data_IF_234788393623
#
_entry.id   IF_234788393623
#
_cell.length_a   1.000
_cell.length_b   1.000
_cell.length_c   1.000
_cell.angle_alpha   90.00
_cell.angle_beta   90.00
_cell.angle_gamma   90.00
#
_symmetry.space_group_name_H-M   'P 1'
#
loop_
_entity.id
_entity.type
_entity.pdbx_description
1 polymer ?
#
# COMPACT_ATOMS: atom_id res chain seq x y z
N UNK A 1 32.00 64.68 25.86
CA UNK A 1 31.46 63.47 26.55
C UNK A 1 30.57 62.39 25.15
N UNK A 2 31.31 61.23 25.05
CA UNK A 2 30.59 60.22 23.85
C UNK A 2 29.82 60.32 22.81
N UNK A 3 29.68 59.93 21.75
CA UNK A 3 30.72 59.21 20.77
C UNK A 3 29.39 58.28 20.50
N UNK A 4 29.09 57.94 19.23
CA UNK A 4 28.99 56.82 18.50
C UNK A 4 28.00 57.23 17.10
N UNK A 5 28.33 56.58 16.34
CA UNK A 5 28.37 56.26 14.62
C UNK A 5 27.47 54.88 14.89
N UNK A 6 26.46 54.65 13.98
CA UNK A 6 26.20 53.25 13.46
C UNK A 6 25.30 53.37 12.13
N UNK A 7 26.36 52.95 10.99
CA UNK A 7 25.78 52.70 9.62
C UNK A 7 25.25 51.21 9.69
N UNK A 8 24.11 51.20 9.34
CA UNK A 8 23.37 49.77 9.24
C UNK A 8 23.10 49.59 7.57
N UNK A 9 24.22 48.83 7.39
CA UNK A 9 23.93 48.21 5.75
C UNK A 9 23.02 47.49 5.00
N UNK A 10 22.06 47.74 3.98
CA UNK A 10 21.00 46.88 3.42
C UNK A 10 21.15 46.36 2.59
N UNK A 11 21.46 44.82 3.72
CA UNK A 11 21.99 43.44 2.87
C UNK A 11 21.13 42.47 4.11
N UNK A 12 19.89 42.66 3.94
CA UNK A 12 19.09 41.47 4.29
C UNK A 12 17.84 41.12 3.59
N UNK A 13 18.26 40.31 2.26
CA UNK A 13 17.06 39.88 1.64
C UNK A 13 17.33 38.12 1.88
N UNK A 14 16.16 37.86 3.19
CA UNK A 14 16.55 36.68 3.24
C UNK A 14 15.93 35.86 2.15
N UNK A 15 16.83 35.09 2.20
CA UNK A 15 16.55 34.47 1.03
C UNK A 15 15.37 32.95 1.32
N UNK A 16 14.45 33.08 1.02
CA UNK A 16 13.09 31.79 1.22
C UNK A 16 13.94 30.53 0.27
N UNK A 17 14.47 29.91 1.15
CA UNK A 17 15.15 28.46 0.61
C UNK A 17 14.17 27.43 0.03
N UNK A 18 14.17 27.37 -1.11
CA UNK A 18 13.62 26.32 -1.82
C UNK A 18 13.61 25.19 -1.42
N UNK A 19 12.67 24.45 -1.45
CA UNK A 19 12.31 22.69 -0.67
C UNK A 19 13.11 22.35 -1.26
N UNK A 20 13.83 21.13 -0.95
CA UNK A 20 14.78 20.18 -1.10
C UNK A 20 14.31 19.24 -1.66
N UNK A 21 14.31 18.46 -3.07
CA UNK A 21 13.82 17.70 -3.95
C UNK A 21 14.15 16.49 -3.18
N UNK A 22 13.70 15.33 -2.52
CA UNK A 22 13.43 14.07 -1.93
C UNK A 22 13.61 12.93 -3.16
N UNK A 23 15.00 12.37 -3.17
CA UNK A 23 15.00 11.55 -4.04
C UNK A 23 14.71 10.15 -4.04
N UNK A 24 14.24 10.05 -2.70
CA UNK A 24 13.69 8.34 -2.39
C UNK A 24 12.71 7.77 -3.21
N UNK A 25 12.03 9.02 -3.77
CA UNK A 25 10.36 8.61 -4.73
C UNK A 25 10.82 8.42 -5.65
N UNK A 26 11.61 9.10 -6.59
CA UNK A 26 11.96 9.51 -7.74
C UNK A 26 12.26 7.80 -8.27
N UNK A 27 11.43 7.15 -9.58
CA UNK A 27 11.89 6.85 -10.53
C UNK A 27 12.89 6.67 -11.55
N UNK A 28 13.81 5.83 -12.13
CA UNK A 28 14.46 6.21 -12.83
C UNK A 28 14.29 7.30 -14.01
N UNK A 29 13.54 7.39 -14.65
CA UNK A 29 13.14 8.71 -15.83
C UNK A 29 13.14 10.04 -15.10
N UNK A 30 12.33 9.82 -13.68
CA UNK A 30 12.32 10.96 -12.72
C UNK A 30 13.77 11.60 -12.33
N UNK A 31 14.43 11.04 -11.55
CA UNK A 31 15.84 11.03 -11.47
C UNK A 31 16.56 11.12 -12.04
N UNK A 32 16.46 10.91 -13.37
CA UNK A 32 17.60 11.10 -14.72
C UNK A 32 17.08 12.73 -15.18
N UNK A 33 16.14 13.10 -15.20
CA UNK A 33 15.20 14.33 -15.69
C UNK A 33 15.65 15.53 -14.39
N UNK A 34 15.87 14.75 -13.08
CA UNK A 34 16.09 16.00 -12.09
C UNK A 34 17.66 16.04 -12.39
N UNK A 35 18.83 14.83 -12.48
CA UNK A 35 20.21 14.94 -12.69
C UNK A 35 20.16 16.31 -14.36
N UNK A 36 19.84 15.69 -15.08
CA UNK A 36 19.73 16.57 -16.31
C UNK A 36 19.50 18.09 -16.07
N UNK A 37 18.46 18.49 -15.00
CA UNK A 37 18.20 19.78 -15.09
C UNK A 37 19.43 20.60 -14.13
N UNK A 38 20.22 19.41 -13.59
CA UNK A 38 21.50 20.27 -12.74
C UNK A 38 22.63 19.84 -13.59
N UNK A 39 22.35 19.58 -15.20
CA UNK A 39 23.44 19.62 -15.62
C UNK A 39 24.46 18.36 -15.51
N UNK A 40 24.08 17.12 -14.92
CA UNK A 40 24.57 16.37 -15.02
C UNK A 40 24.42 15.06 -15.58
N UNK A 41 25.07 14.10 -15.82
CA UNK A 41 25.03 12.82 -16.64
C UNK A 41 23.55 11.83 -16.41
N UNK A 42 23.17 11.58 -16.72
CA UNK A 42 22.45 10.28 -17.22
C UNK A 42 23.14 8.85 -16.19
N UNK A 43 23.92 8.59 -16.23
CA UNK A 43 24.65 7.18 -15.31
C UNK A 43 24.64 8.25 -13.83
N UNK A 44 24.76 9.47 -13.58
CA UNK A 44 24.63 9.74 -11.84
C UNK A 44 23.37 9.51 -11.25
N UNK A 45 22.10 9.43 -12.52
CA UNK A 45 20.90 8.88 -11.62
C UNK A 45 21.29 7.59 -10.98
N UNK A 46 21.84 6.67 -12.41
CA UNK A 46 21.51 5.37 -12.10
C UNK A 46 22.40 5.13 -10.88
N UNK A 47 23.69 5.98 -10.43
CA UNK A 47 24.56 5.81 -9.35
C UNK A 47 24.31 6.22 -8.07
N UNK A 48 23.11 6.96 -7.87
CA UNK A 48 22.24 7.31 -6.80
C UNK A 48 21.46 6.51 -6.40
N UNK A 49 20.36 6.25 -7.60
CA UNK A 49 19.67 5.24 -7.35
C UNK A 49 20.13 3.83 -6.37
N UNK A 50 20.91 3.16 -6.60
CA UNK A 50 21.50 2.22 -6.19
C UNK A 50 22.07 2.33 -5.02
N UNK A 51 22.36 3.45 -4.98
CA UNK A 51 23.09 3.91 -3.42
C UNK A 51 21.89 3.93 -2.37
N UNK A 52 20.71 4.73 -2.77
CA UNK A 52 19.74 4.45 -2.13
C UNK A 52 19.22 3.38 -1.54
N UNK A 53 19.17 2.72 -2.81
CA UNK A 53 17.73 1.07 -2.91
C UNK A 53 18.58 0.10 -2.47
N UNK A 54 19.83 0.04 -3.10
CA UNK A 54 20.78 -1.39 -2.99
C UNK A 54 21.30 -1.33 -1.78
N UNK A 55 22.52 -0.43 -1.60
CA UNK A 55 23.30 -0.46 -0.33
C UNK A 55 22.98 0.79 0.66
N UNK A 56 21.23 1.13 0.91
CA UNK A 56 20.72 1.62 2.07
C UNK A 56 21.39 3.41 2.52
N UNK A 57 21.84 4.03 1.28
CA UNK A 57 22.39 5.23 2.00
C UNK A 57 21.60 6.60 2.04
N UNK A 58 21.21 7.14 3.35
CA UNK A 58 20.50 8.01 3.81
C UNK A 58 21.09 9.41 3.42
N UNK A 59 22.86 9.57 3.70
CA UNK A 59 23.47 10.53 3.69
C UNK A 59 24.05 10.61 1.99
N UNK A 60 24.05 11.42 1.25
CA UNK A 60 25.02 11.79 0.17
C UNK A 60 26.53 11.62 -0.03
N UNK A 61 27.23 11.90 1.43
CA UNK A 61 28.75 11.61 2.13
C UNK A 61 29.33 10.31 1.71
N UNK A 62 27.92 9.30 1.81
CA UNK A 62 28.46 8.20 1.66
C UNK A 62 28.88 7.23 0.62
N UNK A 63 28.14 8.25 -0.10
CA UNK A 63 28.41 7.76 -1.52
C UNK A 63 29.81 8.05 -2.32
N UNK A 64 30.77 6.99 -2.30
CA UNK A 64 32.36 7.11 -2.27
C UNK A 64 32.37 7.19 -3.94
N UNK A 65 31.45 6.80 -4.79
CA UNK A 65 31.68 6.92 -6.19
C UNK A 65 31.42 8.00 -6.85
N UNK A 66 30.67 9.08 -6.58
CA UNK A 66 29.88 10.41 -6.60
C UNK A 66 31.26 11.51 -6.02
N UNK A 67 31.07 12.14 -7.03
CA UNK A 67 31.82 13.42 -7.09
C UNK A 67 31.81 14.20 -5.74
N UNK A 68 32.92 15.02 -5.42
CA UNK A 68 32.89 15.36 -3.92
C UNK A 68 32.03 16.83 -4.09
N UNK A 69 31.91 17.55 -5.34
CA UNK A 69 31.42 18.55 -5.68
C UNK A 69 30.16 18.18 -5.89
N UNK A 70 29.55 17.65 -6.73
CA UNK A 70 28.26 16.58 -6.53
C UNK A 70 27.29 16.07 -5.56
N UNK A 71 27.90 15.72 -4.56
CA UNK A 71 27.51 15.63 -2.97
C UNK A 71 27.42 16.82 -2.63
N UNK A 72 28.58 18.03 -2.69
CA UNK A 72 28.16 19.38 -2.18
C UNK A 72 26.62 20.01 -2.78
N UNK A 73 27.13 19.70 -4.13
CA UNK A 73 25.42 20.06 -4.94
C UNK A 73 24.59 19.46 -4.19
N UNK A 74 24.11 18.31 -4.58
CA UNK A 74 23.14 17.68 -3.43
C UNK A 74 22.36 17.91 -2.51
N UNK A 75 22.98 18.35 -1.67
CA UNK A 75 23.12 18.62 -0.43
C UNK A 75 22.45 19.68 0.11
N UNK A 76 22.71 20.44 -0.91
CA UNK A 76 22.15 22.01 -1.05
C UNK A 76 20.51 22.09 -1.44
N UNK A 77 20.83 21.19 -2.82
CA UNK A 77 19.36 20.73 -3.81
C UNK A 77 18.41 20.10 -3.22
N UNK A 78 18.68 18.78 -2.61
CA UNK A 78 17.98 17.41 -2.58
C UNK A 78 18.09 16.86 -1.24
N UNK A 79 17.93 15.99 -1.16
CA UNK A 79 17.99 15.11 0.24
C UNK A 79 17.31 13.72 -0.20
N UNK A 80 17.31 12.58 1.13
CA UNK A 80 16.71 11.27 1.37
C UNK A 80 16.39 11.56 2.63
N UNK A 81 15.00 11.52 1.98
CA UNK A 81 14.47 11.80 3.44
C UNK A 81 13.36 10.52 4.06
N UNK A 82 13.37 9.78 4.64
CA UNK A 82 12.67 8.47 4.99
C UNK A 82 11.62 9.11 5.94
N UNK A 83 10.57 8.37 6.10
CA UNK A 83 9.45 9.02 6.96
C UNK A 83 10.22 7.59 8.35
N UNK A 84 9.31 8.11 9.49
CA UNK A 84 10.25 7.74 11.31
C UNK A 84 9.44 6.60 11.70
N UNK A 85 10.11 5.36 12.06
CA UNK A 85 9.44 4.54 12.63
C UNK A 85 9.34 4.83 14.47
N UNK A 86 7.90 4.92 14.29
CA UNK A 86 7.81 5.13 15.64
C UNK A 86 7.68 4.12 16.64
N UNK A 87 7.52 2.48 15.66
CA UNK A 87 7.25 1.58 17.03
C UNK A 87 7.66 0.51 15.81
N UNK A 88 7.75 -0.55 16.38
CA UNK A 88 7.88 -1.80 15.70
C UNK A 88 7.41 -3.21 16.65
N UNK A 89 6.66 -3.98 15.97
CA UNK A 89 6.04 -5.60 16.94
C UNK A 89 6.64 -6.56 15.85
N UNK A 90 6.89 -7.61 16.82
CA UNK A 90 7.12 -8.56 16.33
C UNK A 90 6.33 -10.03 16.97
N UNK A 91 5.44 -10.73 16.23
CA UNK A 91 4.94 -11.45 15.93
C UNK A 91 5.52 -13.08 16.43
N UNK A 92 4.93 -13.98 17.30
CA UNK A 92 5.61 -15.17 17.86
C UNK A 92 5.49 -15.69 16.31
N UNK A 93 4.83 -15.73 15.16
CA UNK A 93 4.64 -16.32 13.79
C UNK A 93 6.01 -15.92 12.71
N UNK A 94 6.93 -14.60 13.56
CA UNK A 94 7.49 -14.21 12.45
C UNK A 94 7.26 -12.94 11.59
N UNK A 95 5.82 -12.41 12.01
CA UNK A 95 5.25 -11.23 10.91
C UNK A 95 5.65 -10.36 11.55
N UNK A 96 5.97 -9.26 11.29
CA UNK A 96 6.90 -7.60 11.71
C UNK A 96 6.13 -6.92 11.06
N UNK A 97 5.39 -6.01 12.58
CA UNK A 97 4.44 -4.48 11.85
C UNK A 97 5.94 -3.38 12.50
N UNK A 98 5.30 -2.52 11.47
CA UNK A 98 5.99 -1.33 11.90
C UNK A 98 4.72 -0.23 11.73
N UNK A 99 5.11 0.49 12.70
CA UNK A 99 3.90 2.04 12.74
C UNK A 99 5.24 3.28 12.30
N UNK A 100 4.54 3.85 11.14
CA UNK A 100 5.81 4.58 10.40
C UNK A 100 4.84 6.34 10.47
N UNK A 101 5.51 7.29 11.38
CA UNK A 101 4.87 8.07 10.80
C UNK A 101 5.72 9.04 10.00
N UNK A 102 4.27 9.60 8.95
CA UNK A 102 4.32 10.64 7.67
C UNK A 102 4.37 11.91 8.17
N UNK A 103 4.59 12.69 6.73
CA UNK A 103 4.56 14.00 7.00
C UNK A 103 3.20 14.81 7.27
N UNK A 104 2.89 15.59 8.66
CA UNK A 104 1.70 16.00 8.95
C UNK A 104 1.95 15.33 10.28
N UNK A 105 2.68 14.41 10.40
CA UNK A 105 2.44 13.60 12.04
C UNK A 105 1.56 12.59 12.39
N UNK A 106 0.86 12.21 11.06
CA UNK A 106 -0.02 10.88 11.08
C UNK A 106 0.61 9.36 11.12
N UNK A 107 0.50 8.49 11.19
CA UNK A 107 1.13 7.27 11.31
C UNK A 107 0.10 5.93 10.78
N UNK A 108 0.97 5.63 10.09
CA UNK A 108 0.44 4.51 8.93
C UNK A 108 0.99 3.34 9.29
N UNK A 109 0.60 2.13 8.65
CA UNK A 109 1.40 0.57 9.00
C UNK A 109 2.10 -0.11 8.23
N UNK A 110 2.87 -0.82 8.30
CA UNK A 110 3.60 -1.31 7.24
C UNK A 110 3.95 -2.87 7.99
N UNK A 111 3.25 -3.96 7.11
CA UNK A 111 3.84 -5.33 7.76
C UNK A 111 4.47 -6.07 7.02
N UNK A 112 5.41 -6.81 6.97
CA UNK A 112 6.09 -8.07 6.94
C UNK A 112 5.70 -9.77 7.25
N UNK A 113 4.90 -10.22 6.15
CA UNK A 113 4.94 -11.57 6.31
C UNK A 113 5.82 -12.65 5.75
N UNK A 114 6.42 -13.64 6.82
CA UNK A 114 7.37 -14.72 6.02
C UNK A 114 6.32 -15.57 5.72
N UNK A 115 6.86 -16.34 4.80
CA UNK A 115 6.60 -17.70 4.32
C UNK A 115 7.66 -18.52 4.20
N UNK A 116 8.17 -19.21 4.61
CA UNK A 116 9.27 -20.21 4.20
C UNK A 116 10.31 -19.34 4.22
N UNK A 117 10.50 -19.41 2.61
CA UNK A 117 11.76 -18.42 2.04
C UNK A 117 10.70 -17.28 1.17
N UNK A 118 9.91 -16.99 1.22
CA UNK A 118 8.92 -16.04 0.62
C UNK A 118 8.82 -15.07 1.81
N UNK A 119 9.40 -14.02 1.64
CA UNK A 119 8.41 -12.70 2.47
C UNK A 119 7.70 -11.94 1.86
N UNK A 120 6.97 -11.24 2.36
CA UNK A 120 5.75 -10.22 1.48
C UNK A 120 5.54 -9.32 2.30
N UNK A 121 6.27 -7.62 1.93
CA UNK A 121 5.32 -6.98 2.61
C UNK A 121 4.34 -5.98 2.14
N UNK A 122 3.36 -5.79 2.89
CA UNK A 122 2.05 -5.23 2.86
C UNK A 122 2.58 -3.44 2.99
N UNK A 123 1.77 -2.94 2.22
CA UNK A 123 2.74 -1.42 2.39
C UNK A 123 1.08 -0.60 1.96
N UNK A 124 1.14 0.48 2.54
CA UNK A 124 0.20 1.63 2.75
C UNK A 124 0.43 2.59 1.44
N UNK A 125 -0.86 2.91 1.03
CA UNK A 125 -0.81 3.87 -0.04
C UNK A 125 -1.53 5.43 0.32
N UNK A 126 -2.03 5.32 1.76
CA UNK A 126 -2.82 6.60 1.96
C UNK A 126 -2.72 6.63 3.50
N UNK A 127 -2.96 7.84 3.91
CA UNK A 127 -3.20 8.14 5.27
C UNK A 127 -4.91 7.92 5.60
N UNK A 128 -5.28 6.86 6.49
CA UNK A 128 -6.88 6.05 6.01
C UNK A 128 -7.18 5.47 4.92
N UNK A 129 -8.46 5.96 4.61
CA UNK A 129 -8.65 5.45 2.97
C UNK A 129 -10.45 5.67 3.12
N UNK A 130 -10.55 6.77 2.01
CA UNK A 130 -12.18 6.93 1.79
C UNK A 130 -13.30 6.25 1.52
N UNK A 131 -12.91 5.30 1.17
CA UNK A 131 -13.97 4.20 0.55
C UNK A 131 -14.97 4.03 1.07
N UNK A 132 -14.66 3.21 2.61
CA UNK A 132 -15.41 3.43 3.71
C UNK A 132 -16.07 1.70 3.33
N UNK A 133 -15.12 0.90 2.93
CA UNK A 133 -15.33 -0.36 2.92
C UNK A 133 -16.31 -1.27 4.45
N UNK A 134 -17.22 -1.47 4.76
CA UNK A 134 -17.83 -1.59 5.79
C UNK A 134 -16.87 -2.90 6.94
N UNK A 135 -16.13 -3.88 6.71
CA UNK A 135 -15.64 -4.47 7.06
C UNK A 135 -13.49 -4.72 7.16
N UNK A 136 -13.32 -2.96 6.61
CA UNK A 136 -12.39 -3.01 7.20
C UNK A 136 -11.76 -1.31 8.00
N UNK A 137 -10.84 -1.69 9.28
CA UNK A 137 -10.89 -0.37 10.06
C UNK A 137 -9.96 0.50 9.74
N UNK A 138 -9.53 0.29 8.33
CA UNK A 138 -8.63 1.59 7.77
C UNK A 138 -9.69 2.45 7.18
N UNK A 139 -10.87 1.89 6.69
CA UNK A 139 -12.55 2.68 6.27
C UNK A 139 -13.20 3.45 7.50
N UNK A 140 -13.15 3.21 8.71
CA UNK A 140 -13.54 3.57 9.87
C UNK A 140 -12.89 4.51 10.11
N UNK A 141 -11.47 4.92 10.29
CA UNK A 141 -10.80 5.87 10.94
C UNK A 141 -10.98 7.40 9.74
N UNK A 142 -11.93 7.13 8.70
CA UNK A 142 -11.35 8.19 7.88
C UNK A 142 -10.48 8.35 6.86
N UNK A 143 -10.05 9.43 6.14
CA UNK A 143 -9.06 9.81 5.41
C UNK A 143 -8.21 11.20 5.58
N UNK A 144 -7.00 11.75 5.12
CA UNK A 144 -6.52 12.52 5.81
C UNK A 144 -5.47 12.65 4.19
N UNK A 145 -5.24 12.29 3.32
CA UNK A 145 -4.15 12.37 2.53
C UNK A 145 -3.40 11.40 1.60
N UNK A 146 -3.24 11.68 0.51
CA UNK A 146 -2.23 10.59 0.06
C UNK A 146 -0.93 10.57 0.12
N UNK A 147 0.03 9.52 0.54
CA UNK A 147 1.17 9.18 0.55
C UNK A 147 1.79 9.51 -0.84
N UNK A 148 3.15 10.52 -0.08
CA UNK A 148 4.16 11.09 -1.34
C UNK A 148 5.18 9.01 -1.60
N UNK A 149 5.35 9.70 -3.20
CA UNK A 149 6.20 7.85 -3.37
C UNK A 149 7.58 7.90 -2.81
N UNK A 150 7.94 8.86 -2.01
CA UNK A 150 9.03 8.54 -1.36
C UNK A 150 8.20 7.99 0.38
N UNK A 151 7.44 8.68 0.54
CA UNK A 151 6.53 7.68 2.19
C UNK A 151 6.15 6.20 1.70
N UNK A 152 5.95 6.22 0.34
CA UNK A 152 5.53 4.89 0.01
C UNK A 152 6.62 3.44 -0.12
N UNK A 153 7.44 4.14 -1.03
CA UNK A 153 8.99 3.14 -1.06
C UNK A 153 9.77 3.12 -0.05
N UNK A 154 9.67 4.31 1.18
CA UNK A 154 10.62 4.24 2.27
C UNK A 154 10.12 3.21 2.79
N UNK A 155 8.46 2.45 3.08
CA UNK A 155 8.32 1.45 3.64
C UNK A 155 9.10 0.10 3.11
N UNK A 156 9.21 0.06 2.16
CA UNK A 156 10.12 -1.39 1.56
C UNK A 156 11.66 -0.91 2.13
N UNK A 157 12.21 0.26 2.03
CA UNK A 157 13.36 0.53 2.03
C UNK A 157 13.59 0.18 3.98
N UNK A 158 12.52 0.67 4.39
CA UNK A 158 12.70 0.45 6.20
C UNK A 158 12.84 -0.87 6.29
N UNK A 159 11.79 -1.76 5.66
CA UNK A 159 11.65 -3.53 6.04
C UNK A 159 13.12 -3.66 5.98
N UNK A 160 13.49 -3.64 4.21
CA UNK A 160 14.64 -4.04 3.91
C UNK A 160 15.86 -3.64 4.75
N UNK A 161 16.11 -2.72 5.65
CA UNK A 161 16.91 -2.11 6.19
C UNK A 161 16.59 -2.95 7.12
N UNK A 162 15.61 -2.94 8.13
CA UNK A 162 15.81 -3.77 9.32
C UNK A 162 16.03 -5.21 9.51
N UNK A 163 16.04 -5.36 8.04
CA UNK A 163 16.24 -7.27 7.92
C UNK A 163 17.60 -7.76 7.50
N UNK A 164 18.45 -6.23 7.25
CA UNK A 164 19.93 -6.22 7.06
C UNK A 164 20.20 -6.88 5.52
N UNK A 165 18.89 -6.62 4.97
CA UNK A 165 19.00 -6.77 2.89
C UNK A 165 19.98 -5.58 2.25
N UNK A 166 20.30 -4.92 2.83
CA UNK A 166 20.83 -3.37 2.14
C UNK A 166 22.26 -3.62 1.98
N UNK A 167 22.58 -4.65 3.31
CA UNK A 167 24.25 -4.90 3.85
C UNK A 167 24.45 -5.69 2.05
N UNK A 168 26.06 -6.10 2.00
CA UNK A 168 26.64 -5.94 1.23
C UNK A 168 26.85 -7.67 1.68
N UNK A 169 25.95 -8.67 0.77
CA UNK A 169 25.97 -10.10 1.03
C UNK A 169 24.46 -10.20 1.76
N UNK A 170 23.60 -9.14 2.06
CA UNK A 170 22.69 -9.13 3.00
C UNK A 170 21.83 -9.93 2.18
N UNK A 171 20.62 -10.88 2.93
CA UNK A 171 19.55 -11.95 2.70
C UNK A 171 18.68 -11.40 1.79
N UNK A 172 17.85 -11.68 1.07
CA UNK A 172 17.03 -11.47 0.01
C UNK A 172 15.86 -11.39 0.98
N UNK A 173 15.33 -10.41 1.73
CA UNK A 173 13.83 -11.07 2.77
C UNK A 173 12.55 -10.43 2.22
N UNK A 174 12.54 -9.38 1.79
CA UNK A 174 11.34 -8.81 1.06
C UNK A 174 11.53 -9.24 -0.68
N UNK A 175 10.61 -10.23 -0.70
CA UNK A 175 10.52 -10.61 -2.08
C UNK A 175 9.35 -10.66 -3.19
N UNK A 176 8.66 -9.93 -2.09
CA UNK A 176 6.89 -9.70 -2.62
C UNK A 176 6.60 -8.62 -2.16
N UNK A 177 5.79 -7.59 -3.00
CA UNK A 177 5.36 -6.46 -2.13
C UNK A 177 3.65 -6.61 -2.41
N UNK A 178 2.94 -6.22 -1.93
CA UNK A 178 1.30 -5.95 -1.96
C UNK A 178 0.90 -4.80 -1.62
N UNK A 179 0.12 -4.03 -2.39
CA UNK A 179 -0.52 -2.57 -2.04
C UNK A 179 -1.64 -3.05 -1.49
N UNK A 180 -1.37 -3.53 -0.32
CA UNK A 180 -3.18 -4.11 0.71
C UNK A 180 -2.52 -3.46 2.30
N UNK A 181 -2.30 -2.54 2.14
CA UNK A 181 -2.27 -1.66 3.77
C UNK A 181 -3.40 -0.69 3.61
N UNK A 182 -3.11 0.42 4.36
CA UNK A 182 -3.80 1.29 4.42
C UNK A 182 -4.29 2.34 3.02
N UNK A 183 -5.31 2.33 2.38
CA UNK A 183 -5.50 3.30 1.66
C UNK A 183 -6.04 2.59 0.23
N UNK A 184 -6.64 3.27 -0.83
CA UNK A 184 -6.94 2.54 -2.17
C UNK A 184 -6.12 2.84 -3.26
N UNK A 185 -5.35 2.32 -3.28
CA UNK A 185 -4.10 2.72 -4.38
C UNK A 185 -4.44 3.04 -5.52
N UNK A 186 -5.30 3.31 -6.35
CA UNK A 186 -5.71 3.72 -7.55
C UNK A 186 -5.92 5.33 -7.37
N UNK A 187 -6.62 5.39 -6.30
CA UNK A 187 -6.84 6.94 -5.25
C UNK A 187 -5.69 7.73 -5.56
N UNK A 188 -4.39 7.31 -5.09
CA UNK A 188 -2.76 7.65 -4.98
C UNK A 188 -2.26 7.04 -6.29
N UNK A 189 -2.86 7.29 -7.55
CA UNK A 189 -2.08 6.57 -8.85
C UNK A 189 -0.86 6.86 -9.33
N UNK A 190 -0.14 8.72 -8.97
CA UNK A 190 1.00 8.58 -9.85
C UNK A 190 1.93 8.35 -8.53
N UNK A 191 1.88 8.87 -7.32
CA UNK A 191 2.91 7.85 -6.26
C UNK A 191 2.96 6.61 -6.48
N UNK A 192 1.82 5.54 -6.09
CA UNK A 192 1.69 4.22 -6.36
C UNK A 192 2.34 4.03 -7.39
N UNK A 193 2.31 4.23 -8.47
CA UNK A 193 3.05 3.74 -9.87
C UNK A 193 4.65 4.06 -9.66
N UNK A 194 5.00 4.85 -9.44
CA UNK A 194 6.16 5.34 -9.28
C UNK A 194 6.93 4.52 -8.74
N UNK A 195 6.33 4.32 -7.03
CA UNK A 195 6.89 3.39 -6.17
C UNK A 195 7.28 1.76 -6.74
N UNK A 196 5.96 1.05 -7.03
CA UNK A 196 5.46 -0.04 -7.77
C UNK A 196 7.09 0.36 -8.91
N UNK A 197 7.21 0.87 -10.05
CA UNK A 197 8.32 0.87 -10.43
C UNK A 197 9.38 0.72 -10.08
N UNK A 198 9.78 1.72 -9.28
CA UNK A 198 11.11 1.71 -7.86
C UNK A 198 11.13 -0.13 -7.26
N UNK A 199 9.99 -0.36 -6.98
CA UNK A 199 9.89 -1.74 -6.72
C UNK A 199 10.90 -3.17 -7.39
N UNK A 200 10.28 -3.01 -8.71
CA UNK A 200 10.32 -3.74 -9.65
C UNK A 200 11.89 -3.66 -9.98
N UNK A 201 12.51 -2.05 -10.39
CA UNK A 201 13.42 -1.93 -11.02
C UNK A 201 14.47 -2.74 -10.96
N UNK A 202 15.58 -2.63 -11.79
CA UNK A 202 17.15 -3.54 -11.05
C UNK A 202 17.84 -2.83 -10.47
N UNK A 203 18.50 -1.59 -11.01
CA UNK A 203 19.16 -0.62 -10.31
C UNK A 203 18.58 -0.35 -8.81
N UNK A 204 17.25 -0.68 -8.29
CA UNK A 204 16.36 -0.56 -7.25
C UNK A 204 16.66 -2.16 -6.43
N UNK A 205 15.12 -2.52 -6.16
CA UNK A 205 14.87 -3.65 -5.44
C UNK A 205 14.43 -4.96 -6.67
N UNK A 206 14.40 -4.52 -8.08
CA UNK A 206 15.03 -5.60 -8.62
C UNK A 206 13.31 -7.14 -8.64
N UNK A 207 12.49 -6.31 -7.17
CA UNK A 207 11.34 -7.69 -7.43
C UNK A 207 10.71 -7.70 -8.52
N UNK A 208 10.43 -8.94 -9.03
CA UNK A 208 9.58 -9.28 -10.17
C UNK A 208 8.28 -9.07 -10.20
N UNK A 209 7.96 -8.20 -11.48
CA UNK A 209 6.98 -7.95 -11.35
C UNK A 209 5.63 -9.07 -11.42
N UNK A 210 5.87 -10.28 -11.29
CA UNK A 210 4.89 -11.31 -10.97
C UNK A 210 4.77 -11.10 -9.13
N UNK A 211 5.30 -10.41 -8.39
CA UNK A 211 5.61 -10.26 -7.25
C UNK A 211 5.24 -9.12 -6.60
N UNK A 212 5.13 -8.25 -7.16
CA UNK A 212 4.64 -6.89 -6.81
C UNK A 212 2.68 -6.73 -7.60
N UNK A 213 1.97 -6.59 -6.22
CA UNK A 213 0.79 -7.03 -6.78
C UNK A 213 -0.06 -5.43 -5.87
N UNK A 214 -0.83 -4.84 -7.16
CA UNK A 214 -1.28 -3.98 -6.58
C UNK A 214 -2.93 -4.41 -6.62
N UNK A 215 -3.72 -4.19 -5.61
CA UNK A 215 -5.02 -4.39 -4.89
C UNK A 215 -6.03 -3.18 -5.29
N UNK A 216 -6.86 -3.42 -5.74
CA UNK A 216 -7.99 -2.43 -5.76
C UNK A 216 -9.19 -2.63 -5.25
N UNK A 217 -10.47 -1.89 -4.90
CA UNK A 217 -11.46 -2.14 -4.72
C UNK A 217 -12.52 -1.24 -6.21
N UNK A 218 -11.98 -0.75 -7.07
CA UNK A 218 -12.36 -0.77 -8.42
C UNK A 218 -12.50 0.79 -8.94
N UNK A 219 -11.57 1.38 -8.94
CA UNK A 219 -11.63 3.07 -9.05
C UNK A 219 -11.18 2.85 -11.05
N UNK A 220 -12.71 2.36 -11.41
CA UNK A 220 -12.49 1.92 -13.36
C UNK A 220 -11.78 2.77 -14.07
N UNK A 221 -11.69 4.53 -13.68
CA UNK A 221 -11.00 5.17 -14.65
C UNK A 221 -9.25 5.35 -14.40
N UNK A 222 -9.07 4.76 -13.09
CA UNK A 222 -7.50 4.69 -13.51
C UNK A 222 -7.41 3.25 -13.71
N UNK A 223 -7.86 2.13 -13.50
CA UNK A 223 -7.35 0.89 -13.96
C UNK A 223 -7.53 0.37 -15.20
N UNK A 224 -8.08 1.38 -16.18
CA UNK A 224 -8.75 1.49 -17.31
C UNK A 224 -7.18 2.06 -18.28
N UNK A 225 -6.15 3.09 -17.72
CA UNK A 225 -5.00 3.46 -17.45
C UNK A 225 -3.84 3.13 -16.96
N UNK A 226 -4.12 2.09 -16.21
CA UNK A 226 -2.70 1.58 -15.35
C UNK A 226 -1.93 0.48 -16.30
N UNK A 227 -2.17 0.00 -17.02
CA UNK A 227 -1.67 -0.53 -18.01
C UNK A 227 -0.27 0.15 -18.86
N UNK A 228 -0.90 1.28 -19.00
CA UNK A 228 -0.08 2.36 -20.15
C UNK A 228 1.10 2.76 -18.79
N UNK A 229 1.21 2.24 -17.60
CA UNK A 229 2.18 2.81 -16.44
C UNK A 229 2.97 2.36 -15.87
N UNK A 230 2.70 0.42 -15.69
CA UNK A 230 3.06 -0.51 -15.25
C UNK A 230 2.78 -2.07 -15.67
N UNK A 231 3.31 -2.71 -15.48
CA UNK A 231 3.19 -4.41 -15.49
C UNK A 231 3.21 -5.34 -13.76
N UNK A 232 2.82 -4.68 -13.02
CA UNK A 232 2.63 -5.23 -11.93
C UNK A 232 1.25 -5.96 -12.15
N UNK A 233 1.51 -7.01 -10.82
CA UNK A 233 0.25 -8.08 -10.47
C UNK A 233 -0.99 -7.41 -10.21
N UNK A 234 -1.79 -7.74 -10.61
CA UNK A 234 -3.51 -7.13 -10.48
C UNK A 234 -4.18 -8.15 -9.41
N UNK A 235 -4.61 -7.60 -8.01
CA UNK A 235 -5.52 -8.25 -7.40
C UNK A 235 -7.17 -7.27 -7.44
N UNK A 236 -8.06 -7.94 -7.57
CA UNK A 236 -9.34 -7.10 -7.14
C UNK A 236 -10.08 -7.96 -5.86
N UNK A 237 -10.46 -6.21 -5.00
CA UNK A 237 -11.28 -6.72 -3.61
C UNK A 237 -12.63 -6.62 -4.18
N UNK A 238 -13.14 -7.86 -4.76
CA UNK A 238 -14.63 -8.28 -5.00
C UNK A 238 -15.24 -8.30 -3.96
N UNK A 239 -14.95 -9.16 -2.87
CA UNK A 239 -16.05 -9.53 -1.55
C UNK A 239 -17.64 -9.87 -1.67
N UNK A 240 -17.87 -9.81 -2.62
CA UNK A 240 -19.25 -10.00 -2.92
C UNK A 240 -19.85 -10.76 -4.50
N UNK A 241 -20.44 -11.29 -4.36
CA UNK A 241 -20.71 -12.00 -6.16
C UNK A 241 -21.87 -10.89 -6.58
N UNK A 242 -22.56 -9.93 -6.17
CA UNK A 242 -23.71 -9.80 -6.57
C UNK A 242 -23.34 -8.05 -6.28
N UNK A 243 -24.00 -7.28 -7.43
CA UNK A 243 -24.06 -5.75 -7.21
C UNK A 243 -24.71 -5.52 -5.68
N UNK A 244 -25.87 -5.61 -5.21
CA UNK A 244 -26.85 -5.71 -4.11
C UNK A 244 -26.10 -5.55 -2.98
N UNK A 245 -25.61 -6.95 -2.94
CA UNK A 245 -24.44 -7.37 -1.95
C UNK A 245 -23.28 -6.57 -1.68
N UNK A 246 -22.67 -6.04 -2.55
CA UNK A 246 -21.77 -5.02 -2.84
C UNK A 246 -21.32 -3.85 -2.79
N UNK A 247 -22.44 -3.20 -2.92
CA UNK A 247 -22.77 -1.91 -2.53
C UNK A 247 -22.79 -1.79 -1.27
N UNK A 248 -23.25 -2.71 -0.51
CA UNK A 248 -23.20 -2.92 1.16
C UNK A 248 -21.46 -2.82 1.79
N UNK A 249 -21.11 -4.07 0.84
CA UNK A 249 -19.62 -4.03 1.66
C UNK A 249 -19.38 -3.35 1.19
N UNK A 250 -18.76 -2.39 -0.30
CA UNK A 250 -18.14 -2.22 -0.81
C UNK A 250 -18.35 -0.89 -1.59
N UNK A 251 -18.58 0.13 -0.83
CA UNK A 251 -19.50 1.47 -1.24
C UNK A 251 -19.38 1.82 -2.94
N UNK A 252 -17.57 1.76 -3.21
CA UNK A 252 -17.79 2.16 -4.70
C UNK A 252 -18.16 1.48 -5.86
N UNK A 253 -18.74 0.46 -5.10
CA UNK A 253 -19.60 -0.56 -6.09
C UNK A 253 -20.72 0.67 -7.02
N UNK A 254 -21.47 1.05 -6.22
CA UNK A 254 -22.60 2.15 -6.36
C UNK A 254 -22.30 2.89 -7.72
N UNK A 255 -21.23 3.20 -7.75
CA UNK A 255 -20.23 4.24 -8.72
C UNK A 255 -19.69 3.68 -9.82
N UNK A 256 -18.86 2.61 -9.83
CA UNK A 256 -18.97 1.40 -10.57
C UNK A 256 -18.89 -0.11 -10.41
N UNK A 257 -20.05 -1.00 -11.52
CA UNK A 257 -20.85 -2.09 -10.83
C UNK A 257 -19.58 -3.06 -11.44
N UNK A 258 -19.73 -4.12 -10.18
CA UNK A 258 -18.81 -5.47 -11.15
C UNK A 258 -18.54 -5.65 -12.34
N UNK A 259 -19.61 -5.59 -12.92
CA UNK A 259 -19.57 -5.80 -14.69
C UNK A 259 -18.51 -4.74 -14.91
N UNK A 260 -18.42 -3.52 -14.70
CA UNK A 260 -17.70 -2.36 -15.16
C UNK A 260 -16.24 -2.68 -14.58
N UNK A 261 -16.30 -2.98 -13.47
CA UNK A 261 -14.79 -3.22 -12.85
C UNK A 261 -14.10 -4.63 -13.46
N UNK A 262 -14.96 -5.59 -13.58
CA UNK A 262 -14.57 -6.83 -13.81
C UNK A 262 -14.07 -6.50 -15.81
N UNK A 263 -14.66 -6.36 -16.64
CA UNK A 263 -14.21 -5.71 -17.58
C UNK A 263 -12.84 -4.54 -17.54
N UNK A 264 -12.99 -3.71 -16.86
CA UNK A 264 -11.46 -2.73 -17.06
C UNK A 264 -10.58 -3.80 -16.52
N UNK A 265 -10.48 -4.76 -15.61
CA UNK A 265 -9.53 -6.19 -15.48
C UNK A 265 -9.48 -6.71 -16.42
N UNK A 266 -10.40 -7.22 -17.25
CA UNK A 266 -10.05 -7.93 -18.18
C UNK A 266 -8.88 -6.85 -19.34
N UNK A 267 -9.31 -5.91 -19.66
CA UNK A 267 -8.87 -5.28 -20.33
C UNK A 267 -7.27 -4.87 -19.71
N UNK A 268 -6.91 -4.89 -18.64
CA UNK A 268 -5.74 -4.69 -17.98
C UNK A 268 -4.50 -5.52 -17.93
N UNK A 269 -5.16 -6.78 -18.10
CA UNK A 269 -4.63 -8.56 -18.29
C UNK A 269 -4.60 -8.50 -19.91
N UNK A 270 -5.00 -7.98 -20.20
CA UNK A 270 -5.11 -8.75 -21.78
C UNK A 270 -4.11 -7.59 -22.31
N UNK A 271 -3.83 -6.52 -21.94
CA UNK A 271 -2.78 -5.68 -22.02
C UNK A 271 -1.10 -5.91 -21.82
N UNK A 272 -1.33 -6.90 -20.77
CA UNK A 272 0.06 -7.81 -20.06
C UNK A 272 0.63 -8.53 -21.03
N UNK A 273 1.97 -8.86 -21.57
CA UNK A 273 2.95 -8.82 -22.01
C UNK A 273 3.00 -10.58 -21.59
N UNK A 274 2.34 -11.26 -20.61
CA UNK A 274 2.29 -12.39 -20.18
C UNK A 274 0.99 -13.02 -20.04
N UNK A 275 0.78 -13.41 -21.36
CA UNK A 275 -1.06 -14.13 -21.54
C UNK A 275 -1.21 -15.16 -20.29
N UNK A 276 -0.39 -15.97 -20.06
CA UNK A 276 -0.58 -16.78 -18.72
C UNK A 276 -1.15 -15.74 -17.23
N UNK A 277 -1.14 -14.67 -17.34
CA UNK A 277 -1.64 -13.52 -16.16
C UNK A 277 -3.10 -14.01 -15.75
N UNK A 278 -2.90 -14.15 -14.32
CA UNK A 278 -4.50 -14.24 -13.90
C UNK A 278 -4.53 -13.23 -12.76
N UNK A 279 -6.18 -12.61 -12.87
CA UNK A 279 -6.45 -11.78 -11.92
C UNK A 279 -6.26 -12.76 -10.31
N UNK A 280 -5.93 -12.06 -9.21
CA UNK A 280 -6.37 -12.51 -8.20
C UNK A 280 -7.87 -11.86 -7.81
N UNK A 281 -9.02 -12.80 -7.12
CA UNK A 281 -10.00 -12.32 -6.73
C UNK A 281 -10.02 -12.48 -5.32
N UNK A 282 -9.63 -11.15 -4.65
CA UNK A 282 -9.63 -11.23 -2.90
C UNK A 282 -10.91 -11.40 -2.47
N UNK A 283 -11.39 -12.12 -1.47
CA UNK A 283 -12.53 -12.38 -1.19
C UNK A 283 -13.23 -12.43 0.41
N UNK A 284 -13.17 -11.62 1.29
CA UNK A 284 -13.56 -11.41 2.76
C UNK A 284 -15.14 -12.46 2.87
N UNK A 285 -14.33 -13.44 3.33
CA UNK A 285 -15.50 -14.15 4.10
C UNK A 285 -15.98 -13.85 5.17
N UNK A 286 -17.06 -13.37 5.47
CA UNK A 286 -17.96 -13.04 6.90
C UNK A 286 -19.24 -13.79 6.89
N UNK A 287 -19.10 -14.01 8.22
CA UNK A 287 -19.91 -14.99 8.80
C UNK A 287 -21.48 -14.40 8.27
N UNK A 288 -21.74 -15.39 8.00
CA UNK A 288 -23.75 -14.87 7.52
C UNK A 288 -24.04 -13.78 6.80
N UNK A 289 -23.49 -13.44 5.88
CA UNK A 289 -23.30 -12.78 4.93
C UNK A 289 -23.18 -12.25 3.36
N UNK A 290 -21.70 -13.43 3.30
CA UNK A 290 -21.54 -13.32 2.02
C UNK A 290 -20.68 -14.95 2.12
N UNK A 291 -20.91 -15.45 3.09
CA UNK A 291 -20.45 -17.29 3.17
C UNK A 291 -21.01 -18.38 2.49
N UNK A 292 -22.13 -18.05 2.25
CA UNK A 292 -23.33 -19.14 2.17
C UNK A 292 -23.27 -19.75 0.56
N UNK A 293 -23.63 -20.96 0.54
CA UNK A 293 -22.60 -22.28 -0.66
C UNK A 293 -23.67 -21.29 -2.33
N UNK A 294 -24.96 -20.86 -1.97
CA UNK A 294 -26.05 -20.11 -3.33
C UNK A 294 -24.80 -18.78 -3.48
N UNK A 295 -23.83 -18.50 -2.51
CA UNK A 295 -22.87 -16.63 -3.01
C UNK A 295 -21.71 -17.74 -3.55
N UNK A 296 -21.34 -18.96 -3.17
CA UNK A 296 -19.86 -19.71 -4.32
C UNK A 296 -20.43 -19.77 -5.58
N UNK A 297 -21.97 -20.27 -5.62
CA UNK A 297 -22.10 -20.58 -7.36
C UNK A 297 -22.58 -19.47 -8.02
N UNK A 298 -22.78 -18.31 -7.14
CA UNK A 298 -23.10 -17.49 -7.62
C UNK A 298 -21.66 -16.68 -8.44
N UNK A 299 -20.57 -16.62 -7.06
CA UNK A 299 -19.44 -15.96 -7.59
C UNK A 299 -18.86 -16.69 -8.91
N UNK A 300 -18.89 -18.04 -8.66
CA UNK A 300 -18.14 -19.08 -9.90
C UNK A 300 -18.87 -19.06 -11.01
N UNK A 301 -20.60 -18.41 -11.16
CA UNK A 301 -21.00 -17.90 -12.66
C UNK A 301 -20.21 -16.74 -13.02
N UNK A 302 -20.42 -15.35 -12.03
CA UNK A 302 -20.31 -14.12 -12.48
C UNK A 302 -18.61 -14.08 -12.82
N UNK A 303 -16.99 -14.99 -12.13
CA UNK A 303 -16.07 -15.00 -12.85
C UNK A 303 -15.72 -16.09 -13.99
N UNK A 304 -16.80 -16.63 -14.62
CA UNK A 304 -16.93 -17.84 -15.44
C UNK A 304 -15.62 -17.29 -16.90
N UNK A 305 -16.12 -16.14 -17.66
CA UNK A 305 -15.10 -15.45 -18.40
C UNK A 305 -14.04 -14.57 -17.90
N UNK A 306 -13.98 -14.92 -17.09
CA UNK A 306 -12.44 -14.00 -16.42
C UNK A 306 -11.46 -14.88 -16.00
N UNK A 307 -10.06 -14.82 -16.63
CA UNK A 307 -8.94 -15.11 -16.11
C UNK A 307 -8.54 -15.15 -14.50
N UNK A 308 -8.93 -15.78 -13.80
CA UNK A 308 -8.74 -15.70 -12.31
C UNK A 308 -8.63 -16.86 -11.30
N UNK A 309 -7.49 -16.08 -10.36
CA UNK A 309 -7.69 -17.25 -9.07
C UNK A 309 -7.94 -16.34 -8.05
N UNK A 310 -8.60 -17.39 -7.08
CA UNK A 310 -9.68 -16.60 -5.80
C UNK A 310 -8.74 -16.62 -4.74
N UNK A 311 -8.40 -15.82 -3.80
CA UNK A 311 -8.27 -15.84 -2.67
C UNK A 311 -9.35 -15.58 -1.82
N UNK A 312 -9.83 -16.69 -1.09
CA UNK A 312 -10.71 -16.15 -0.26
C UNK A 312 -9.74 -15.85 1.77
N UNK A 313 -10.31 -14.77 2.34
CA UNK A 313 -9.70 -13.92 3.56
C UNK A 313 -10.56 -14.28 4.69
N UNK A 314 -10.51 -15.03 5.06
CA UNK A 314 -11.62 -15.24 6.57
C UNK A 314 -11.49 -14.15 7.36
N UNK A 315 -12.45 -13.54 7.44
CA UNK A 315 -12.62 -12.06 8.33
C UNK A 315 -12.27 -11.81 9.02
N UNK A 316 -11.04 -11.18 9.45
CA UNK A 316 -10.27 -10.98 10.90
C UNK A 316 -11.03 -9.83 11.87
N UNK A 317 -11.85 -9.87 12.94
CA UNK A 317 -12.41 -8.78 13.33
C UNK A 317 -11.77 -8.01 14.24
N UNK A 318 -11.88 -6.80 14.29
CA UNK A 318 -11.56 -5.71 14.87
C UNK A 318 -12.81 -4.76 15.43
N UNK A 319 -12.12 -3.89 16.48
CA UNK A 319 -13.42 -3.02 17.36
C UNK A 319 -13.80 -1.93 16.07
N UNK A 320 -15.35 -2.29 16.51
CA UNK A 320 -16.09 -1.16 16.05
C UNK A 320 -16.86 -1.66 14.19
N UNK A 321 -16.55 -3.32 14.18
CA UNK A 321 -17.11 -3.69 13.50
C UNK A 321 -18.65 -4.80 14.30
N UNK A 322 -19.37 -4.77 13.40
CA UNK A 322 -20.17 -6.31 13.60
C UNK A 322 -20.47 -7.83 12.87
N UNK A 323 -19.24 -7.49 12.10
CA UNK A 323 -19.17 -8.61 11.49
C UNK A 323 -18.58 -10.15 12.68
N UNK A 324 -18.42 -11.52 12.10
CA UNK A 324 -18.25 -12.21 12.41
C UNK A 324 -17.25 -13.03 11.47
N UNK A 325 -15.70 -13.57 12.21
CA UNK A 325 -15.12 -14.47 11.44
C UNK A 325 -16.11 -16.02 10.85
N UNK A 326 -15.96 -16.24 9.59
CA UNK A 326 -17.05 -17.28 9.09
C UNK A 326 -16.19 -18.52 9.93
N UNK A 327 -17.14 -19.47 10.26
CA UNK A 327 -16.81 -20.90 10.64
C UNK A 327 -15.90 -21.25 10.08
N UNK A 328 -14.95 -22.70 10.48
CA UNK A 328 -14.45 -23.21 9.42
C UNK A 328 -15.26 -24.14 8.38
N UNK A 329 -15.94 -24.87 8.77
CA UNK A 329 -17.05 -25.58 7.83
C UNK A 329 -17.83 -24.88 6.74
N UNK A 330 -17.80 -23.89 7.15
CA UNK A 330 -18.78 -22.91 5.81
C UNK A 330 -17.61 -22.20 4.50
N UNK A 331 -16.69 -21.96 5.15
CA UNK A 331 -15.07 -21.53 4.90
C UNK A 331 -14.88 -22.72 3.53
N UNK A 332 -14.55 -23.93 4.25
CA UNK A 332 -14.20 -25.20 3.28
C UNK A 332 -15.30 -25.43 2.04
N UNK A 333 -16.58 -25.49 2.69
CA UNK A 333 -17.71 -25.37 1.73
C UNK A 333 -17.56 -24.49 0.52
N UNK A 334 -17.55 -23.32 0.87
CA UNK A 334 -17.38 -22.31 0.14
C UNK A 334 -15.82 -22.61 -1.25
N UNK A 335 -15.01 -22.75 -0.46
CA UNK A 335 -13.85 -23.43 -1.25
C UNK A 335 -14.00 -24.42 -1.96
N UNK A 336 -14.65 -25.58 -1.70
CA UNK A 336 -15.05 -26.61 -2.25
C UNK A 336 -15.87 -26.67 -3.36
N UNK A 337 -16.95 -25.67 -3.29
CA UNK A 337 -17.53 -25.50 -4.53
C UNK A 337 -17.10 -24.65 -5.66
N UNK A 338 -16.07 -24.17 -5.21
CA UNK A 338 -15.61 -22.82 -6.12
C UNK A 338 -14.49 -23.49 -7.04
N UNK A 339 -13.71 -24.75 -6.33
CA UNK A 339 -12.89 -26.56 -6.80
C UNK A 339 -13.34 -26.90 -7.51
N UNK A 340 -14.70 -27.05 -7.28
CA UNK A 340 -15.23 -28.30 -8.12
C UNK A 340 -15.96 -27.48 -9.60
N UNK A 341 -15.90 -25.85 -9.48
CA UNK A 341 -16.04 -25.32 -10.58
C UNK A 341 -15.30 -25.12 -11.65
N UNK A 342 -13.93 -25.41 -10.85
CA UNK A 342 -12.63 -25.18 -11.75
C UNK A 342 -11.59 -24.55 -11.21
N UNK A 343 -12.01 -23.57 -10.32
CA UNK A 343 -11.12 -22.39 -10.18
C UNK A 343 -9.87 -22.80 -8.96
N UNK A 344 -8.57 -22.10 -9.38
CA UNK A 344 -7.89 -22.04 -8.26
C UNK A 344 -8.08 -21.37 -7.01
N UNK A 345 -8.37 -21.82 -5.90
CA UNK A 345 -8.92 -21.49 -4.73
C UNK A 345 -8.49 -21.35 -3.51
N UNK A 346 -7.73 -20.84 -2.71
CA UNK A 346 -6.42 -20.50 -1.85
C UNK A 346 -7.24 -19.98 -0.17
N UNK A 347 -7.24 -20.20 0.36
CA UNK A 347 -7.78 -19.65 1.99
C UNK A 347 -6.25 -18.84 2.48
N UNK A 348 -6.64 -17.64 2.33
CA UNK A 348 -5.45 -16.64 3.53
C UNK A 348 -5.45 -17.41 4.39
N UNK A 349 -4.09 -17.81 4.57
CA UNK A 349 -3.88 -18.22 6.55
C UNK A 349 -3.46 -16.39 7.30
N UNK A 350 -4.29 -16.48 8.19
CA UNK A 350 -4.39 -15.11 9.63
C UNK A 350 -2.54 -15.03 9.97
N UNK A 351 -2.30 -14.18 9.90
CA UNK A 351 -0.50 -13.89 9.95
C UNK A 351 -0.61 -12.54 11.16
N UNK A 352 0.00 -12.56 12.09
CA UNK A 352 0.38 -11.49 12.71
C UNK A 352 -0.80 -10.99 13.98
N UNK A 353 -1.66 -11.93 14.41
CA UNK A 353 -3.42 -11.53 14.81
C UNK A 353 -3.01 -11.31 16.00
N UNK A 354 -1.74 -11.63 16.76
CA UNK A 354 -1.10 -11.40 18.00
C UNK A 354 -0.35 -9.87 18.32
N UNK A 355 -0.66 -9.05 17.07
CA UNK A 355 -0.12 -7.44 17.01
C UNK A 355 -0.78 -6.83 16.31
N UNK A 356 -1.86 -7.84 15.80
CA UNK A 356 -3.39 -6.47 15.27
C UNK A 356 -2.48 -5.95 13.48
N UNK A 357 -1.73 -6.80 13.31
CA UNK A 357 -1.64 -6.79 11.50
C UNK A 357 -2.00 -7.56 10.85
N UNK A 358 -3.09 -8.25 11.42
CA UNK A 358 -3.71 -9.27 10.16
C UNK A 358 -4.14 -8.03 8.62
N UNK A 359 -4.77 -8.90 7.97
CA UNK A 359 -5.36 -7.87 7.03
C UNK A 359 -6.63 -7.22 7.28
N UNK A 360 -6.95 -5.98 7.06
CA UNK A 360 -8.28 -4.88 7.68
C UNK A 360 -8.07 -4.90 9.23
N UNK A 361 -7.11 -4.97 9.76
CA UNK A 361 -7.09 -4.22 10.90
C UNK A 361 -6.14 -3.31 11.57
N UNK A 362 -5.54 -2.77 10.26
CA UNK A 362 -4.45 -1.88 10.22
C UNK A 362 -5.30 -0.43 10.39
N UNK A 363 -4.99 0.00 11.46
CA UNK A 363 -5.57 1.25 12.16
C UNK A 363 -4.43 2.49 12.12
N UNK A 364 -3.06 2.35 12.58
CA UNK A 364 -2.85 3.34 12.41
C UNK A 364 -2.75 5.21 13.57
N UNK A 365 -2.57 5.62 13.42
CA UNK A 365 -3.03 7.24 14.09
C UNK A 365 -3.56 7.99 12.82
N UNK A 366 -4.87 7.97 12.58
CA UNK A 366 -5.31 9.17 11.48
C UNK A 366 -5.84 10.45 11.78
N UNK A 367 -4.95 11.52 11.53
CA UNK A 367 -6.01 13.01 11.94
C UNK A 367 -7.01 13.54 10.68
N UNK A 368 -8.25 12.29 10.98
CA UNK A 368 -9.64 12.21 10.11
C UNK A 368 -9.69 13.64 9.88
N UNK A 369 -9.40 14.31 8.72
CA UNK A 369 -10.76 15.48 7.86
C UNK A 369 -12.12 15.05 7.62
N UNK A 370 -12.46 14.08 7.79
CA UNK A 370 -13.35 13.85 7.01
C UNK A 370 -15.24 13.61 7.69
N UNK A 371 -14.31 13.79 9.69
CA UNK A 371 -15.30 13.69 10.64
C UNK A 371 -15.96 11.93 10.33
N UNK A 372 -15.26 11.02 9.74
CA UNK A 372 -15.96 9.61 10.00
C UNK A 372 -15.74 8.77 11.28
N UNK A 373 -14.77 9.29 11.79
CA UNK A 373 -14.13 8.27 13.08
C UNK A 373 -15.26 8.99 13.90
N UNK A 374 -15.43 10.35 14.39
CA UNK A 374 -16.47 10.44 15.35
C UNK A 374 -17.87 9.73 14.95
N UNK A 375 -18.24 10.11 13.68
CA UNK A 375 -19.56 9.53 13.30
C UNK A 375 -20.09 7.98 13.68
N UNK A 376 -18.53 7.52 13.51
CA UNK A 376 -19.21 6.03 13.69
C UNK A 376 -18.62 5.45 14.82
N UNK A 377 -17.91 6.13 16.29
CA UNK A 377 -17.99 6.11 17.82
C UNK A 377 -19.13 6.71 18.08
N UNK A 378 -20.14 7.79 17.57
CA UNK A 378 -21.40 8.23 18.31
C UNK A 378 -22.53 7.03 17.96
N UNK A 379 -22.11 6.49 16.60
CA UNK A 379 -22.97 5.56 16.24
C UNK A 379 -23.05 3.92 17.08
N UNK A 380 -21.56 3.58 16.84
CA UNK A 380 -21.36 2.53 18.24
C UNK A 380 -21.87 2.46 19.61
N UNK A 381 -21.90 3.45 20.34
CA UNK A 381 -21.94 3.88 21.35
C UNK A 381 -23.55 3.70 21.25
N UNK A 382 -24.52 4.36 20.80
CA UNK A 382 -25.56 4.54 20.78
C UNK A 382 -26.25 2.95 20.83
N UNK A 383 -25.37 2.02 19.59
CA UNK A 383 -26.48 0.74 19.69
C UNK A 383 -25.59 -0.11 20.78
N UNK A 384 -24.42 0.15 21.39
CA UNK A 384 -24.05 -0.52 22.25
C UNK A 384 -25.12 0.01 24.16
N UNK A 385 -25.57 1.48 23.61
CA UNK A 385 -26.08 1.55 24.85
C UNK A 385 -27.46 0.73 24.68
N UNK A 386 -28.55 1.10 23.78
CA UNK A 386 -29.49 0.18 23.31
C UNK A 386 -29.42 -1.63 23.31
N UNK A 387 -28.46 -2.23 23.57
CA UNK A 387 -28.19 -3.64 23.65
C UNK A 387 -28.14 -3.76 25.41
N UNK A 388 -27.87 -2.75 25.82
CA UNK A 388 -27.19 -2.60 27.51
C UNK A 388 -29.19 -2.57 28.21
N UNK A 389 -29.58 -1.70 27.63
CA UNK A 389 -31.31 -1.43 28.06
C UNK A 389 -32.22 -2.50 28.11
N UNK A 390 -31.70 -3.29 26.60
CA UNK A 390 -32.33 -4.55 26.49
C UNK A 390 -32.04 -5.76 26.90
N UNK A 391 -31.53 -5.92 28.22
CA UNK A 391 -30.66 -7.00 29.00
C UNK A 391 -31.85 -7.02 30.25
#
# INVERSE_FOLDING_TARGET
MTDVSTSITSADAVAEGSAKVNLLGLPEAKLVAFFESIGEKKFRAIQVMKWIHQLGADNFEDMTNVSKDLRAKLKNIAEIRLPEVVQQFDSTDGTRKFLIRVSGGSVIETVFIPDGDRGTLCVSSQVGCSLDCSFCATGKQGFNRDLTAAEIIGQVWIAAKSFGQLQANGPRRVTNVVMMGMGEPLLNFDNVVDSMNLMMHDNAYGISKRRVTLSTSGVVPQLDRLSQYTDACLAISLHAPNDELRNELVPINRKYPIAMLLDSAKRYISAMPDTHRKITIEYTLIDQVNDRPHHAHQLAELLRDVPVKINLIPFNPFNLSNYKRVSNNALRKFQDILMEAGYITTVRTTRGDDIDAACGQLAGQVNDVTRRSERYRAQFDEVQAVKIVNQ
#
